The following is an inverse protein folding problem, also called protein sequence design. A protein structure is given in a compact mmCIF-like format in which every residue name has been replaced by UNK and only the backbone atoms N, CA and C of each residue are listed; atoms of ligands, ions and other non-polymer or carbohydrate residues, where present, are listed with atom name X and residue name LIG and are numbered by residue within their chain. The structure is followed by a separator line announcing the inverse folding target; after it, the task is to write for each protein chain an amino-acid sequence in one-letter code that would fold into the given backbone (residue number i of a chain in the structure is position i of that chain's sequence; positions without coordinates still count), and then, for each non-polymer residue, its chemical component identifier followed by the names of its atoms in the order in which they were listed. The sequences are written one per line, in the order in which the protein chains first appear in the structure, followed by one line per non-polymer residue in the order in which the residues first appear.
data_IF_235919232160
#
_entry.id   IF_235919232160
#
_cell.length_a   1.000
_cell.length_b   1.000
_cell.length_c   1.000
_cell.angle_alpha   90.00
_cell.angle_beta   90.00
_cell.angle_gamma   90.00
#
_symmetry.space_group_name_H-M   'P 1'
#
loop_
_entity.id
_entity.type
_entity.pdbx_description
1 polymer ?
#
# COMPACT_ATOMS: atom_id res chain seq x y z
N UNK A 1 -2.11 -13.57 23.28
CA UNK A 1 -1.75 -14.06 22.12
C UNK A 1 -2.21 -14.00 20.88
N UNK A 2 -1.43 -13.71 19.70
CA UNK A 2 -1.53 -13.16 18.47
C UNK A 2 -2.79 -14.74 17.95
N UNK A 3 -4.08 -14.42 17.50
CA UNK A 3 -4.89 -15.17 17.21
C UNK A 3 -4.41 -15.63 15.59
N UNK A 4 -5.05 -16.99 15.09
CA UNK A 4 -4.81 -17.33 13.66
C UNK A 4 -5.05 -16.44 12.72
N UNK A 5 -4.48 -15.92 11.78
CA UNK A 5 -5.33 -15.16 10.34
C UNK A 5 -6.35 -15.44 10.16
N UNK A 6 -7.23 -15.01 9.85
CA UNK A 6 -8.89 -15.26 9.05
C UNK A 6 -8.49 -15.08 8.16
N UNK A 7 -8.90 -16.42 6.90
CA UNK A 7 -8.70 -15.70 5.33
C UNK A 7 -9.61 -15.46 4.73
N UNK A 8 -11.29 -15.17 5.48
CA UNK A 8 -12.79 -15.31 5.14
C UNK A 8 -12.56 -16.47 3.77
N UNK A 9 -13.24 -15.86 3.02
CA UNK A 9 -13.34 -16.80 1.87
C UNK A 9 -12.70 -16.41 0.65
N UNK A 10 -11.76 -16.38 0.66
CA UNK A 10 -10.72 -15.73 0.01
C UNK A 10 -10.57 -17.11 -0.99
N UNK A 11 -9.70 -16.74 -2.63
CA UNK A 11 -9.22 -17.73 -3.14
C UNK A 11 -7.93 -18.96 -2.55
N UNK A 12 -8.01 -20.03 -2.90
CA UNK A 12 -6.84 -20.79 -2.83
C UNK A 12 -5.34 -19.62 -3.32
N UNK A 13 -5.98 -19.28 -4.81
CA UNK A 13 -4.65 -18.96 -5.30
C UNK A 13 -4.18 -17.63 -4.59
N UNK A 14 -5.30 -16.67 -4.00
CA UNK A 14 -5.01 -15.52 -3.43
C UNK A 14 -4.06 -16.28 -1.87
N UNK A 15 -5.08 -16.93 -1.17
CA UNK A 15 -3.88 -17.71 0.27
C UNK A 15 -2.71 -17.92 0.21
N UNK A 16 -2.08 -18.31 -1.62
CA UNK A 16 -0.47 -18.50 -1.87
C UNK A 16 -0.25 -17.79 -1.90
N UNK A 17 -0.63 -16.77 -2.33
CA UNK A 17 0.26 -15.32 -2.55
C UNK A 17 0.73 -14.87 -1.88
N UNK A 18 -0.37 -14.69 -0.71
CA UNK A 18 -0.36 -13.89 0.54
C UNK A 18 0.75 -14.47 1.20
N UNK A 19 1.09 -15.83 1.27
CA UNK A 19 1.63 -16.13 2.44
C UNK A 19 2.68 -16.34 1.98
N UNK A 20 3.11 -16.23 0.96
CA UNK A 20 4.62 -16.03 0.08
C UNK A 20 4.73 -14.86 0.25
N UNK A 21 4.34 -13.65 -0.57
CA UNK A 21 4.83 -12.26 -0.19
C UNK A 21 4.94 -11.65 1.29
N UNK A 22 3.75 -11.84 2.13
CA UNK A 22 3.57 -11.53 3.12
C UNK A 22 4.31 -12.37 4.32
N UNK A 23 4.04 -13.43 4.34
CA UNK A 23 4.63 -14.34 5.92
C UNK A 23 5.84 -14.54 5.36
N UNK A 24 6.43 -15.30 4.40
CA UNK A 24 7.47 -15.74 4.25
C UNK A 24 8.51 -14.85 3.56
N UNK A 25 8.55 -14.11 2.33
CA UNK A 25 9.04 -13.24 1.74
C UNK A 25 9.65 -11.92 2.35
N UNK A 26 8.34 -11.56 2.99
CA UNK A 26 8.29 -10.42 3.72
C UNK A 26 8.44 -8.87 2.88
N UNK A 27 7.59 -8.94 1.29
CA UNK A 27 8.37 -7.82 0.81
C UNK A 27 8.34 -6.41 0.83
N UNK A 28 7.41 -6.36 1.81
CA UNK A 28 7.43 -4.86 2.37
C UNK A 28 7.96 -4.78 3.42
N UNK A 29 9.07 -5.44 3.76
CA UNK A 29 9.81 -5.20 5.14
C UNK A 29 11.30 -6.00 5.06
N UNK A 30 11.53 -6.31 3.65
CA UNK A 30 13.16 -6.84 2.87
C UNK A 30 13.81 -5.93 3.46
N UNK A 31 13.69 -4.72 3.09
CA UNK A 31 14.96 -3.18 3.08
C UNK A 31 15.00 -3.12 4.59
N UNK A 32 13.68 -2.57 5.11
CA UNK A 32 13.22 -1.74 6.02
C UNK A 32 12.15 -2.44 7.32
N UNK A 33 12.32 -2.99 7.93
CA UNK A 33 11.44 -3.80 9.21
C UNK A 33 10.83 -2.81 9.71
N UNK A 34 9.29 -2.87 10.06
CA UNK A 34 8.61 -2.34 11.14
C UNK A 34 8.85 -2.65 12.24
N UNK A 35 9.12 -1.57 13.05
CA UNK A 35 10.56 -1.40 14.26
C UNK A 35 9.26 -1.48 15.48
N UNK A 36 9.33 -2.19 16.75
CA UNK A 36 8.37 -1.42 17.77
C UNK A 36 8.16 -0.29 18.25
N UNK A 37 7.36 -0.03 18.28
CA UNK A 37 6.77 1.18 18.86
C UNK A 37 6.39 2.05 17.64
N UNK A 38 6.61 2.11 16.28
CA UNK A 38 6.42 2.65 15.35
C UNK A 38 5.14 2.79 14.90
N UNK A 39 4.72 3.85 14.40
CA UNK A 39 3.71 4.07 13.50
C UNK A 39 3.76 4.28 12.18
N UNK A 40 2.45 3.02 12.03
CA UNK A 40 2.32 2.64 10.49
C UNK A 40 1.00 3.10 10.03
N UNK A 41 0.74 3.38 8.66
CA UNK A 41 0.01 3.60 7.73
C UNK A 41 -0.14 2.55 6.94
N UNK A 42 -1.33 1.75 6.49
CA UNK A 42 -1.27 0.67 5.69
C UNK A 42 -2.58 0.73 4.49
N UNK A 43 -1.95 1.33 3.21
CA UNK A 43 -2.79 1.71 2.27
C UNK A 43 -3.00 0.74 1.26
N UNK A 44 -4.27 0.59 1.07
CA UNK A 44 -4.51 -0.72 0.13
C UNK A 44 -4.82 -2.17 1.32
N UNK A 45 -5.23 -2.35 2.05
CA UNK A 45 -5.01 -3.07 3.26
C UNK A 45 -5.33 -4.45 3.11
N UNK A 46 -6.12 -5.09 2.02
CA UNK A 46 -7.01 -5.54 1.73
C UNK A 46 -7.28 -6.52 2.57
N UNK A 47 -7.44 -7.67 2.91
CA UNK A 47 -7.87 -8.55 4.36
C UNK A 47 -6.84 -8.25 5.44
N UNK A 48 -5.76 -7.68 5.37
CA UNK A 48 -5.37 -7.08 6.61
C UNK A 48 -4.32 -7.90 6.71
N UNK A 49 -3.24 -8.50 6.01
CA UNK A 49 -2.82 -9.50 5.77
C UNK A 49 -0.72 -8.62 6.34
N UNK A 50 -0.56 -7.47 5.93
CA UNK A 50 0.42 -6.80 6.30
C UNK A 50 0.65 -6.71 8.06
N UNK A 51 -0.66 -5.64 8.15
CA UNK A 51 -1.25 -5.55 9.33
C UNK A 51 -1.05 -6.29 10.66
N UNK A 52 -1.58 -7.63 9.99
CA UNK A 52 -1.66 -8.55 10.83
C UNK A 52 -0.71 -9.33 11.18
N UNK A 53 0.47 -9.07 10.24
CA UNK A 53 2.11 -9.48 10.34
C UNK A 53 3.15 -8.68 11.26
N UNK A 54 2.72 -6.93 11.62
CA UNK A 54 3.31 -6.37 11.71
C UNK A 54 2.46 -5.90 13.41
N UNK A 55 1.59 -5.72 13.54
CA UNK A 55 1.17 -5.33 14.64
C UNK A 55 0.78 -5.77 15.84
N UNK A 56 2.08 -6.56 16.18
CA UNK A 56 2.30 -6.67 17.99
C UNK A 56 3.37 -6.34 17.55
N UNK A 57 4.11 -5.17 16.94
CA UNK A 57 5.26 -4.51 17.15
C UNK A 57 4.55 -2.79 17.11
N UNK A 58 4.00 -2.30 16.06
CA UNK A 58 3.62 -1.51 16.35
C UNK A 58 2.75 -0.30 17.28
N UNK A 59 3.17 0.87 17.80
CA UNK A 59 2.16 1.23 18.88
C UNK A 59 1.00 1.67 18.32
N UNK A 60 0.73 1.93 16.90
CA UNK A 60 -0.55 2.96 16.14
C UNK A 60 -0.26 2.29 14.83
N UNK A 61 -1.66 1.92 14.03
CA UNK A 61 -1.93 1.14 12.34
C UNK A 61 -3.08 1.84 12.10
N UNK A 62 -3.18 2.56 11.19
CA UNK A 62 -4.01 3.08 10.24
C UNK A 62 -3.97 2.31 9.19
N UNK A 63 -4.94 1.95 9.18
CA UNK A 63 -5.88 1.15 7.61
C UNK A 63 -6.59 1.54 6.55
N UNK A 64 -6.14 1.80 5.55
CA UNK A 64 -6.77 2.26 4.70
C UNK A 64 -7.60 1.29 3.29
N UNK A 65 -9.02 1.12 3.59
CA UNK A 65 -9.55 -0.20 2.19
C UNK A 65 -10.80 0.19 1.79
N UNK A 66 -10.70 0.51 0.50
CA UNK A 66 -11.79 1.17 -0.27
C UNK A 66 -13.28 -0.41 0.17
N UNK A 67 -12.81 -1.70 0.24
CA UNK A 67 -13.83 -2.55 -0.16
C UNK A 67 -14.32 -2.81 1.21
N UNK A 68 -15.86 -2.59 1.23
CA UNK A 68 -16.44 -2.23 2.57
C UNK A 68 -16.78 -4.05 3.07
N UNK A 69 -16.92 -5.01 2.09
CA UNK A 69 -16.62 -6.76 2.28
C UNK A 69 -15.93 -7.02 3.33
N UNK A 70 -14.61 -6.56 2.94
CA UNK A 70 -13.05 -6.43 3.48
C UNK A 70 -12.61 -6.11 4.79
N UNK A 71 -13.85 -5.61 5.16
CA UNK A 71 -13.60 -4.58 6.68
C UNK A 71 -14.11 -5.18 8.16
N UNK A 72 -15.15 -6.16 7.60
CA UNK A 72 -14.97 -7.15 8.70
C UNK A 72 -14.17 -8.26 8.94
N UNK A 73 -13.52 -8.87 8.03
CA UNK A 73 -12.60 -9.48 7.79
C UNK A 73 -11.22 -9.00 8.52
N UNK A 74 -10.85 -7.64 8.50
CA UNK A 74 -9.59 -6.53 8.72
C UNK A 74 -9.91 -6.83 10.33
N UNK A 75 -11.06 -6.30 10.62
CA UNK A 75 -11.70 -6.10 12.54
C UNK A 75 -11.10 -7.38 12.92
N UNK A 76 -11.87 -8.53 12.58
CA UNK A 76 -11.72 -9.69 13.37
C UNK A 76 -9.74 -10.11 13.28
N UNK A 77 -9.29 -10.00 12.18
CA UNK A 77 -8.10 -9.74 12.03
C UNK A 77 -7.05 -9.38 12.86
N UNK A 78 -7.52 -8.01 13.57
CA UNK A 78 -7.00 -6.92 14.01
C UNK A 78 -7.33 -6.91 15.74
N UNK A 79 -8.04 -7.26 16.11
CA UNK A 79 -8.69 -7.23 17.32
C UNK A 79 -8.18 -7.58 18.46
N UNK A 80 -8.16 -5.92 19.33
CA UNK A 80 -7.74 -5.95 20.50
C UNK A 80 -5.96 -5.32 19.86
N UNK A 81 -5.52 -5.16 19.14
CA UNK A 81 -4.32 -4.57 18.51
C UNK A 81 -5.00 -2.78 18.08
N UNK A 82 -3.82 -1.74 18.55
CA UNK A 82 -4.04 -0.34 17.95
C UNK A 82 -4.21 -0.30 16.75
N UNK A 83 -5.44 -0.87 16.18
CA UNK A 83 -5.81 -0.55 14.62
C UNK A 83 -7.38 0.37 14.34
N UNK A 84 -6.61 1.38 13.76
CA UNK A 84 -7.99 2.12 13.12
C UNK A 84 -8.04 1.88 11.91
N UNK A 85 -9.80 2.13 11.31
CA UNK A 85 -9.58 1.45 9.97
C UNK A 85 -10.31 2.64 9.38
N UNK A 86 -10.34 3.20 7.93
CA UNK A 86 -10.49 3.88 7.33
C UNK A 86 -11.23 3.37 6.06
N UNK A 87 -12.42 2.85 5.55
CA UNK A 87 -13.25 2.38 4.71
C UNK A 87 -13.23 3.39 3.54
N UNK A 88 -11.96 3.76 2.86
CA UNK A 88 -12.01 4.60 1.69
C UNK A 88 -11.00 4.37 1.11
N UNK A 89 -11.04 4.84 -0.12
CA UNK A 89 -9.94 4.61 -1.06
C UNK A 89 -9.29 6.52 -1.16
N UNK A 90 -7.78 5.40 -0.88
CA UNK A 90 -6.87 6.31 -1.13
C UNK A 90 -6.92 7.79 -2.58
N UNK A 91 -7.04 8.40 -2.52
CA UNK A 91 -6.84 9.39 -3.94
C UNK A 91 -6.34 10.91 -3.16
N UNK A 92 -6.21 11.74 -4.06
CA UNK A 92 -5.64 13.22 -4.34
C UNK A 92 -6.96 14.23 -3.48
N UNK A 93 -7.86 13.71 -3.29
CA UNK A 93 -8.96 14.63 -2.81
C UNK A 93 -10.05 14.07 -1.95
N UNK A 94 -10.67 14.44 -0.96
CA UNK A 94 -11.93 13.87 -0.04
C UNK A 94 -13.24 14.00 -1.05
N UNK A 95 -13.72 12.38 -1.32
CA UNK A 95 -15.11 12.71 -1.97
C UNK A 95 -15.55 11.80 -2.14
N UNK A 96 -16.47 11.32 -3.07
CA UNK A 96 -16.77 9.81 -4.02
C UNK A 96 -16.14 9.76 -5.26
N UNK A 97 -15.78 8.86 -5.60
CA UNK A 97 -15.34 8.38 -6.83
C UNK A 97 -15.91 6.89 -7.30
N UNK A 98 -16.00 6.73 -8.71
CA UNK A 98 -16.45 5.82 -9.79
C UNK A 98 -15.29 5.16 -9.69
N UNK A 99 -14.84 4.14 -9.20
CA UNK A 99 -13.33 3.08 -8.84
C UNK A 99 -14.24 1.92 -9.78
N UNK A 100 -13.41 1.55 -10.92
CA UNK A 100 -12.79 0.09 -11.45
C UNK A 100 -11.96 -0.54 -10.87
N UNK A 101 -11.15 0.19 -10.14
CA UNK A 101 -9.52 -0.63 -9.09
C UNK A 101 -9.89 -1.56 -8.26
N UNK A 102 -11.51 -1.87 -8.13
CA UNK A 102 -11.28 -2.42 -6.69
C UNK A 102 -11.19 -4.02 -6.34
N UNK A 103 -9.91 -4.60 -6.10
CA UNK A 103 -9.69 -5.64 -6.10
C UNK A 103 -10.64 -6.80 -5.25
N UNK A 104 -11.39 -7.53 -6.18
CA UNK A 104 -12.19 -8.68 -4.84
C UNK A 104 -11.61 -9.80 -4.96
N UNK A 105 -11.26 -10.16 -3.61
CA UNK A 105 -10.40 -11.24 -3.45
C UNK A 105 -11.42 -12.48 -3.40
N UNK A 106 -12.60 -12.33 -3.55
CA UNK A 106 -13.68 -13.67 -3.34
C UNK A 106 -13.84 -14.27 -4.77
N UNK A 107 -13.66 -13.34 -5.63
CA UNK A 107 -13.69 -14.09 -7.08
C UNK A 107 -12.71 -15.20 -7.80
N UNK A 108 -13.08 -15.91 -8.00
CA UNK A 108 -12.33 -17.02 -8.40
C UNK A 108 -11.77 -16.27 -10.00
N UNK A 109 -12.41 -15.67 -10.17
CA UNK A 109 -12.07 -14.60 -11.71
C UNK A 109 -12.18 -13.02 -10.77
N UNK A 110 -10.75 -12.36 -10.73
CA UNK A 110 -10.65 -11.26 -10.07
C UNK A 110 -11.41 -10.53 -11.40
N UNK A 111 -12.76 -10.11 -11.12
CA UNK A 111 -13.53 -8.91 -11.91
C UNK A 111 -12.98 -7.47 -11.61
N UNK A 112 -11.92 -7.02 -13.01
CA UNK A 112 -11.67 -6.13 -12.74
C UNK A 112 -11.70 -4.99 -13.15
N UNK A 113 -13.09 -5.06 -13.74
CA UNK A 113 -14.14 -3.95 -14.13
C UNK A 113 -15.31 -3.89 -13.95
N UNK A 114 -15.30 -3.73 -12.33
CA UNK A 114 -16.76 -3.54 -11.74
C UNK A 114 -16.77 -1.93 -11.46
N UNK A 115 -17.72 -1.09 -11.56
CA UNK A 115 -17.61 0.24 -11.65
C UNK A 115 -18.64 0.31 -10.28
N UNK A 116 -17.59 0.49 -9.02
CA UNK A 116 -18.14 0.73 -7.55
C UNK A 116 -18.05 2.67 -7.12
N UNK A 117 -19.03 3.13 -6.97
CA UNK A 117 -19.08 4.29 -6.02
C UNK A 117 -18.52 4.15 -4.59
N UNK A 118 -17.09 4.64 -4.38
CA UNK A 118 -16.36 4.66 -3.47
C UNK A 118 -15.95 5.95 -2.69
N UNK A 119 -15.79 6.17 -1.18
CA UNK A 119 -15.54 7.28 -0.76
C UNK A 119 -13.89 7.28 -0.75
N UNK A 120 -13.27 8.67 -1.06
CA UNK A 120 -11.98 8.65 -1.13
C UNK A 120 -11.79 9.38 -0.22
N UNK A 121 -10.65 9.36 0.55
CA UNK A 121 -9.84 9.98 1.22
C UNK A 121 -8.40 10.50 1.06
N UNK A 122 -7.59 11.54 1.30
CA UNK A 122 -6.72 12.07 0.72
C UNK A 122 -5.51 12.18 2.07
N UNK A 123 -4.23 11.91 1.94
CA UNK A 123 -3.22 11.59 2.37
C UNK A 123 -3.14 12.95 4.01
N UNK A 124 -3.50 14.17 3.29
CA UNK A 124 -3.49 15.25 3.81
C UNK A 124 -4.52 14.92 4.95
N UNK A 125 -6.03 14.54 4.38
CA UNK A 125 -6.89 14.15 5.50
C UNK A 125 -6.69 13.41 6.34
N UNK A 126 -5.75 12.23 5.88
CA UNK A 126 -5.86 11.20 7.36
C UNK A 126 -4.67 11.36 8.23
N UNK A 127 -3.42 12.75 7.94
CA UNK A 127 -2.73 13.00 8.23
C UNK A 127 -3.40 14.44 9.76
N UNK A 128 -4.10 14.78 9.15
CA UNK A 128 -5.01 15.77 10.16
C UNK A 128 -6.20 14.90 11.11
N UNK A 129 -6.85 14.19 10.63
CA UNK A 129 -7.26 13.14 11.27
C UNK A 129 -7.29 12.43 12.48
N UNK A 130 -5.97 11.96 11.72
CA UNK A 130 -5.38 10.87 13.27
C UNK A 130 -4.46 11.64 14.39
N UNK A 131 -4.18 13.46 13.63
CA UNK A 131 -3.07 14.14 14.53
C UNK A 131 -1.42 13.39 14.53
N UNK A 132 -1.06 13.14 13.09
CA UNK A 132 0.07 12.64 12.74
C UNK A 132 1.38 13.45 13.18
N UNK A 133 1.82 13.46 13.77
CA UNK A 133 3.31 14.56 13.86
C UNK A 133 4.29 13.67 13.05
N UNK A 134 4.38 12.41 12.99
CA UNK A 134 5.66 11.54 12.05
C UNK A 134 4.59 10.24 12.01
N UNK A 135 5.08 9.46 11.08
CA UNK A 135 4.68 8.12 10.23
C UNK A 135 6.16 7.78 10.18
N UNK A 136 6.27 6.04 11.07
CA UNK A 136 7.52 5.54 11.06
C UNK A 136 7.19 4.83 9.64
N UNK A 137 6.61 4.24 9.14
CA UNK A 137 6.07 3.28 8.15
C UNK A 137 4.67 3.65 7.38
N UNK A 138 5.14 3.59 5.98
CA UNK A 138 3.75 3.97 5.00
C UNK A 138 4.25 2.02 3.94
N UNK A 139 3.26 1.45 4.27
CA UNK A 139 2.83 0.26 2.98
C UNK A 139 2.07 0.80 2.02
N UNK A 140 1.82 0.92 0.92
CA UNK A 140 0.91 1.29 -0.42
C UNK A 140 1.04 0.37 -1.41
N UNK A 141 0.02 0.03 -1.66
CA UNK A 141 -0.38 -1.25 -2.62
C UNK A 141 -1.70 -0.60 -2.78
N UNK A 142 -2.62 0.12 -3.95
CA UNK A 142 -3.59 0.81 -3.65
C UNK A 142 -4.22 0.56 -5.51
N UNK A 143 -3.22 -0.25 -5.78
CA UNK A 143 -3.85 -1.04 -7.46
C UNK A 143 -3.97 0.27 -8.09
N UNK A 144 -2.92 0.51 -8.50
CA UNK A 144 -2.98 1.99 -9.36
C UNK A 144 -2.95 3.42 -8.67
N UNK A 145 -3.53 3.67 -6.89
CA UNK A 145 -3.73 5.24 -6.36
C UNK A 145 -2.69 5.32 -5.83
N UNK A 146 -1.26 3.88 -5.93
CA UNK A 146 -0.06 4.76 -4.60
C UNK A 146 0.32 5.79 -5.02
N UNK A 147 -0.25 6.52 -6.31
CA UNK A 147 1.03 7.81 -7.20
C UNK A 147 -0.13 9.09 -6.43
N UNK A 148 -1.11 9.10 -5.58
CA UNK A 148 -1.51 9.73 -5.04
C UNK A 148 -1.20 10.37 -3.79
N UNK A 149 -0.43 9.45 -3.13
CA UNK A 149 0.55 9.74 -2.12
C UNK A 149 1.21 10.89 -2.36
N UNK A 150 1.84 10.73 -4.02
CA UNK A 150 3.19 12.06 -4.11
C UNK A 150 2.45 12.77 -5.22
N UNK A 151 2.16 13.68 -3.95
CA UNK A 151 1.78 14.76 -4.75
C UNK A 151 2.48 16.48 -4.19
N UNK A 152 2.48 17.27 -4.98
CA UNK A 152 2.71 18.98 -4.39
C UNK A 152 2.83 18.80 -3.06
N UNK A 153 2.10 18.92 -2.84
CA UNK A 153 1.02 19.31 -1.20
C UNK A 153 1.46 18.22 -0.15
N UNK A 154 1.75 16.96 -0.52
CA UNK A 154 2.21 15.86 0.49
C UNK A 154 3.45 15.90 0.47
N UNK A 155 4.59 16.26 -0.49
CA UNK A 155 5.91 15.82 -0.66
C UNK A 155 7.14 16.95 0.53
N UNK A 156 6.56 17.76 1.29
CA UNK A 156 6.90 18.59 2.82
C UNK A 156 6.56 17.30 3.50
N UNK A 157 5.40 17.26 3.93
CA UNK A 157 4.99 16.28 5.21
C UNK A 157 6.02 14.89 5.06
N UNK A 158 5.99 14.39 3.58
CA UNK A 158 6.98 13.05 3.24
C UNK A 158 8.63 13.06 3.59
N UNK A 159 8.55 13.98 3.04
CA UNK A 159 10.27 14.36 3.49
C UNK A 159 11.06 15.02 5.01
N UNK A 160 9.76 14.68 5.98
CA UNK A 160 10.49 15.68 6.83
C UNK A 160 9.64 14.75 8.09
N UNK A 161 8.37 13.97 7.94
CA UNK A 161 7.64 13.40 9.11
C UNK A 161 7.78 11.91 8.93
N UNK A 162 8.09 11.30 7.94
CA UNK A 162 7.90 9.78 7.63
C UNK A 162 9.32 9.32 7.46
N UNK A 163 9.64 8.45 7.71
CA UNK A 163 10.96 7.81 7.88
C UNK A 163 11.22 6.63 7.22
N UNK A 164 10.19 5.92 6.13
CA UNK A 164 10.23 5.25 5.20
C UNK A 164 8.77 4.69 4.73
N UNK A 165 9.04 4.51 3.57
CA UNK A 165 7.86 4.37 2.34
C UNK A 165 8.05 3.42 2.05
N UNK A 166 7.19 2.07 1.97
CA UNK A 166 7.23 0.50 0.57
C UNK A 166 6.24 0.96 -0.05
N UNK A 167 6.12 0.38 -1.54
CA UNK A 167 5.03 0.26 -1.91
C UNK A 167 5.42 -0.94 -3.15
N UNK A 168 3.90 -1.65 -3.52
CA UNK A 168 4.02 -1.81 -4.60
C UNK A 168 3.11 -1.20 -5.59
N UNK A 169 4.11 -0.53 -6.60
CA UNK A 169 3.60 0.64 -8.02
C UNK A 169 3.55 -0.11 -9.34
N UNK A 170 2.19 0.09 -9.56
CA UNK A 170 1.22 -0.72 -10.87
C UNK A 170 1.74 -0.30 -11.76
N UNK A 171 2.09 -1.27 -13.11
CA UNK A 171 2.22 -0.26 -14.50
C UNK A 171 1.57 -0.91 -15.58
N UNK A 172 0.64 -1.91 -14.95
CA UNK A 172 -0.12 -2.81 -15.96
C UNK A 172 -1.08 -1.61 -16.83
N UNK A 173 -1.64 -0.09 -16.59
CA UNK A 173 -2.29 0.09 -17.69
C UNK A 173 -1.19 1.28 -18.09
N UNK A 174 -1.77 2.00 -19.08
CA UNK A 174 -1.13 3.20 -19.87
C UNK A 174 -1.05 4.68 -18.99
N UNK A 175 -2.14 4.12 -18.15
CA UNK A 175 -1.95 5.17 -17.07
C UNK A 175 -1.24 5.48 -15.90
N UNK A 176 -1.13 4.35 -15.32
CA UNK A 176 -0.07 3.43 -14.66
C UNK A 176 1.18 4.25 -14.97
N UNK A 177 1.35 3.90 -16.01
CA UNK A 177 2.62 3.71 -16.89
C UNK A 177 2.94 5.62 -16.96
N UNK A 178 1.96 6.37 -17.35
CA UNK A 178 2.16 8.00 -17.43
C UNK A 178 2.77 8.09 -15.75
N UNK A 179 1.94 8.06 -15.43
CA UNK A 179 1.41 8.35 -13.17
C UNK A 179 3.05 7.70 -12.66
N UNK A 180 3.54 6.30 -13.39
CA UNK A 180 4.80 6.05 -12.58
C UNK A 180 6.10 7.10 -13.25
N UNK A 181 6.25 7.37 -14.60
CA UNK A 181 7.07 8.03 -14.87
C UNK A 181 6.89 9.46 -14.50
N UNK A 182 6.25 10.06 -14.31
CA UNK A 182 5.74 11.47 -13.46
C UNK A 182 6.51 11.51 -12.14
N UNK A 183 6.16 10.51 -11.52
CA UNK A 183 6.09 9.97 -10.03
C UNK A 183 7.57 9.85 -9.88
N UNK A 184 8.63 8.86 -10.71
CA UNK A 184 10.24 8.67 -10.52
C UNK A 184 10.61 9.69 -11.16
N UNK A 185 10.03 10.43 -11.97
CA UNK A 185 11.01 12.06 -12.68
C UNK A 185 11.05 12.82 -11.41
N UNK A 186 9.94 13.66 -10.99
CA UNK A 186 9.36 14.56 -10.28
C UNK A 186 10.14 14.33 -8.61
N UNK A 187 9.15 13.05 -8.72
CA UNK A 187 9.21 13.03 -6.83
C UNK A 187 10.21 11.92 -6.42
N UNK A 188 10.73 11.17 -7.14
CA UNK A 188 11.42 9.82 -6.43
C UNK A 188 12.89 10.12 -6.39
N UNK A 189 13.00 10.96 -7.20
CA UNK A 189 14.57 11.45 -6.92
C UNK A 189 14.26 12.51 -5.60
N UNK A 190 13.70 12.99 -5.08
CA UNK A 190 13.83 14.02 -4.07
C UNK A 190 14.18 13.16 -2.84
N UNK A 191 13.86 11.72 -2.68
CA UNK A 191 14.34 11.30 -1.81
C UNK A 191 15.92 10.52 -1.70
N UNK A 192 16.82 11.04 -0.41
CA UNK A 192 18.13 10.51 -0.49
C UNK A 192 18.35 9.30 -0.83
N UNK A 193 17.51 8.10 -0.42
CA UNK A 193 17.37 6.33 -0.61
C UNK A 193 16.46 5.63 -1.07
N UNK A 194 16.11 5.03 -2.44
CA UNK A 194 15.24 3.86 -2.61
C UNK A 194 16.02 2.86 -3.17
N UNK A 195 15.48 2.07 -2.63
CA UNK A 195 15.94 0.25 -4.05
C UNK A 195 14.01 0.00 -4.40
N UNK A 196 14.89 -1.07 -5.59
CA UNK A 196 13.36 -0.96 -6.67
C UNK A 196 13.90 -2.57 -6.94
N UNK A 197 12.82 -3.47 -6.87
CA UNK A 197 12.52 -4.77 -7.05
C UNK A 197 11.76 -5.30 -7.70
N UNK A 198 11.82 -6.29 -8.38
CA UNK A 198 10.43 -7.02 -9.06
C UNK A 198 9.54 -7.92 -8.07
N UNK A 199 8.51 -8.32 -8.43
CA UNK A 199 7.88 -9.72 -7.53
C UNK A 199 8.24 -10.80 -6.93
N UNK A 200 9.71 -11.13 -7.74
CA UNK A 200 10.27 -12.34 -7.43
C UNK A 200 11.67 -11.74 -6.62
N UNK A 201 12.09 -10.52 -5.93
CA UNK A 201 12.86 -9.89 -5.49
C UNK A 201 14.30 -9.53 -5.67
N UNK A 202 14.35 -9.94 -7.10
CA UNK A 202 15.78 -9.67 -8.09
C UNK A 202 15.63 -7.64 -7.92
N UNK A 203 17.09 -7.42 -7.50
CA UNK A 203 16.88 -5.75 -7.64
C UNK A 203 17.31 -5.40 -8.93
N UNK A 204 16.45 -3.82 -9.43
CA UNK A 204 16.29 -3.76 -10.93
C UNK A 204 16.25 -2.15 -10.70
N UNK A 205 16.84 -1.57 -9.40
CA UNK A 205 16.99 0.00 -9.75
C UNK A 205 18.11 0.25 -10.86
N UNK A 206 18.94 -0.34 -11.54
CA UNK A 206 19.74 -0.04 -12.60
C UNK A 206 19.13 0.06 -13.63
N UNK A 207 18.20 -0.46 -13.68
CA UNK A 207 16.89 -0.43 -15.25
C UNK A 207 16.26 0.72 -15.05
N UNK A 208 15.69 1.46 -13.53
CA UNK A 208 14.71 2.46 -13.46
C UNK A 208 14.02 3.31 -14.51
N UNK A 209 15.62 4.28 -14.26
CA UNK A 209 15.09 4.84 -15.59
C UNK A 209 15.61 4.59 -16.72
N UNK A 210 15.83 3.59 -17.62
CA UNK A 210 15.66 3.26 -19.31
C UNK A 210 13.78 2.83 -19.56
N UNK A 211 14.14 3.74 -20.75
CA UNK A 211 12.66 3.66 -21.36
C UNK A 211 11.71 2.14 -21.67
N UNK A 212 12.22 1.12 -21.48
CA UNK A 212 11.79 -0.45 -21.90
C UNK A 212 11.32 -0.96 -20.35
N UNK A 213 12.17 0.01 -19.45
CA UNK A 213 11.62 -0.65 -17.60
C UNK A 213 10.04 -0.60 -17.53
N UNK A 214 9.28 0.43 -18.20
CA UNK A 214 7.86 0.89 -18.15
C UNK A 214 6.76 -0.51 -18.77
N UNK A 215 7.77 -0.77 -19.98
CA UNK A 215 7.05 -1.84 -21.25
C UNK A 215 7.30 -3.18 -20.44
N UNK A 216 8.18 -3.49 -19.69
CA UNK A 216 8.65 -4.52 -19.23
C UNK A 216 8.02 -4.84 -17.68
N UNK A 217 7.85 -4.25 -17.16
CA UNK A 217 7.11 -4.80 -16.02
C UNK A 217 6.02 -3.98 -15.58
N UNK A 218 5.12 -5.52 -14.90
CA UNK A 218 3.77 -4.52 -14.71
C UNK A 218 3.50 -3.79 -13.31
N UNK A 219 4.20 -4.37 -12.51
CA UNK A 219 4.44 -3.68 -10.87
C UNK A 219 5.71 -4.02 -10.21
N UNK A 220 5.75 -2.96 -9.43
CA UNK A 220 7.54 -3.22 -8.63
C UNK A 220 7.28 -3.27 -7.81
N UNK A 221 8.22 -3.81 -6.54
CA UNK A 221 8.39 -2.68 -5.19
C UNK A 221 8.95 -1.82 -5.29
N UNK A 222 8.60 -0.34 -4.66
CA UNK A 222 10.03 0.10 -4.10
C UNK A 222 10.20 0.55 -2.46
N UNK A 223 11.31 0.47 -2.34
CA UNK A 223 11.68 1.11 -0.69
C UNK A 223 12.04 2.00 -0.66
N UNK A 224 11.42 3.15 -0.26
CA UNK A 224 12.44 4.28 0.28
C UNK A 224 12.07 5.17 1.78
N UNK A 225 13.78 5.37 2.06
CA UNK A 225 13.95 5.76 3.14
C UNK A 225 14.22 7.23 3.08
N UNK A 226 13.77 7.69 4.17
CA UNK A 226 14.21 9.90 4.34
C UNK A 226 14.74 10.04 5.38
#
# INVERSE_FOLDING_TARGET
MKQEFNWGDTSHSFKKTITREIFKDKIYEQVFPVQKGDVVLDLGASIGPFTWSIMDKASKIIVVEPSVELIPIIEKNTLGYPVSIINKALTKWDGNEISNHIYEPFSQNPIWDVEKEVQTISFKSIVEQYNLDRIDFIKTDCEGGEYSLFTEANMPYLLNNVRNIVGEFHLSSTQHRVEFRYFRDKYLKQFPKYEVFSLDGVNIKWDLFNDHFLEYYNEVIIHIEI
#
